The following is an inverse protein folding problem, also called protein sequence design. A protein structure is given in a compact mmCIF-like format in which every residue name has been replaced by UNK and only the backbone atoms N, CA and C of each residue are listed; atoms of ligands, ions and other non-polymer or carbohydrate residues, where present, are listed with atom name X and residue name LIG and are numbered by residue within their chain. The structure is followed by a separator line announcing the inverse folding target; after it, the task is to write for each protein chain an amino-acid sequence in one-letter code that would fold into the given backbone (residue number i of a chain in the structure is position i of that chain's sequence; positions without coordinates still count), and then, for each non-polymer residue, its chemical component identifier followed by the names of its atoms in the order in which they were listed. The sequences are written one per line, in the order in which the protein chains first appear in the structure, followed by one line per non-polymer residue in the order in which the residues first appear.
data_IF_914675091127
#
_entry.id   IF_914675091127
#
_cell.length_a   1.000
_cell.length_b   1.000
_cell.length_c   1.000
_cell.angle_alpha   90.00
_cell.angle_beta   90.00
_cell.angle_gamma   90.00
#
_symmetry.space_group_name_H-M   'P 1'
#
loop_
_entity.id
_entity.type
_entity.pdbx_description
1 polymer ?
#
# COMPACT_ATOMS: atom_id res chain seq x y z
N UNK A 1 63.60 7.58 3.68
CA UNK A 1 63.72 8.26 2.31
C UNK A 1 61.90 8.27 1.86
N UNK A 2 61.26 9.37 2.52
CA UNK A 2 60.22 10.03 1.68
C UNK A 2 59.70 9.78 0.38
N UNK A 3 58.57 9.90 -0.15
CA UNK A 3 57.61 10.95 0.47
C UNK A 3 56.19 10.69 0.67
N UNK A 4 55.58 11.39 1.24
CA UNK A 4 53.59 11.20 1.38
C UNK A 4 53.27 12.96 1.17
N UNK A 5 52.40 12.71 0.94
CA UNK A 5 51.21 13.85 0.53
C UNK A 5 51.13 14.44 -0.72
N UNK A 6 50.19 14.25 -1.51
CA UNK A 6 48.56 15.37 -1.78
C UNK A 6 47.80 15.53 -2.55
N UNK A 7 46.47 15.87 -1.86
CA UNK A 7 45.07 15.82 -2.70
C UNK A 7 44.89 16.96 -3.16
N UNK A 8 43.93 16.86 -4.36
CA UNK A 8 43.11 17.82 -4.90
C UNK A 8 43.18 18.43 -6.07
N UNK A 9 42.07 18.29 -6.66
CA UNK A 9 41.20 19.62 -7.57
C UNK A 9 40.92 19.39 -8.98
N UNK A 10 39.68 19.23 -9.58
CA UNK A 10 38.77 19.17 -10.29
C UNK A 10 38.87 18.60 -11.39
N UNK A 11 37.80 17.80 -11.54
CA UNK A 11 36.21 18.13 -12.60
C UNK A 11 36.25 18.72 -13.92
N UNK A 12 35.99 18.10 -14.69
CA UNK A 12 34.81 18.75 -15.62
C UNK A 12 34.76 17.09 -17.11
N UNK A 13 33.54 16.94 -17.02
CA UNK A 13 33.16 16.00 -18.17
C UNK A 13 32.95 14.84 -18.36
N UNK A 14 31.04 15.23 -17.89
CA UNK A 14 30.30 14.11 -18.33
C UNK A 14 29.55 13.88 -19.30
N UNK A 15 29.85 12.96 -20.33
CA UNK A 15 29.12 13.02 -21.29
C UNK A 15 28.52 11.51 -20.83
N UNK A 16 26.87 11.80 -21.27
CA UNK A 16 25.90 11.09 -20.35
C UNK A 16 25.93 9.89 -22.03
N UNK A 17 25.84 8.71 -21.82
CA UNK A 17 25.31 8.08 -23.08
C UNK A 17 24.33 6.97 -21.95
N UNK A 18 23.24 6.85 -22.73
CA UNK A 18 22.46 6.39 -22.30
C UNK A 18 22.32 4.79 -22.82
N UNK A 19 22.46 3.79 -21.37
CA UNK A 19 22.49 2.50 -22.29
C UNK A 19 20.93 2.39 -23.24
N UNK A 20 21.19 2.01 -24.75
CA UNK A 20 20.32 1.26 -25.73
C UNK A 20 19.98 0.10 -25.01
N UNK A 21 18.81 -0.13 -24.64
CA UNK A 21 18.51 -1.66 -24.38
C UNK A 21 17.90 -2.63 -25.62
N UNK A 22 18.99 -3.59 -26.03
CA UNK A 22 18.70 -4.36 -26.75
C UNK A 22 17.55 -5.38 -27.01
N UNK A 23 16.52 -5.26 -28.15
CA UNK A 23 14.59 -5.79 -27.97
C UNK A 23 14.93 -6.83 -28.67
N UNK A 24 16.45 -7.57 -28.41
CA UNK A 24 15.94 -9.12 -29.17
C UNK A 24 16.87 -9.68 -27.99
N UNK A 25 16.91 -9.14 -26.86
CA UNK A 25 17.84 -10.00 -25.49
C UNK A 25 16.20 -10.73 -24.83
N UNK A 26 15.20 -9.92 -25.06
CA UNK A 26 13.97 -10.22 -24.16
C UNK A 26 13.40 -11.48 -24.66
N UNK A 27 13.28 -12.01 -25.90
CA UNK A 27 12.85 -13.30 -26.58
C UNK A 27 13.80 -14.52 -25.85
N UNK A 28 15.25 -14.44 -25.65
CA UNK A 28 15.78 -15.50 -25.23
C UNK A 28 15.50 -16.24 -23.73
N UNK A 29 14.36 -15.50 -22.77
CA UNK A 29 14.23 -15.82 -21.39
C UNK A 29 13.14 -16.62 -21.55
N UNK A 30 12.30 -16.89 -22.30
CA UNK A 30 11.06 -17.67 -22.88
C UNK A 30 11.53 -19.42 -22.97
N UNK A 31 12.51 -19.77 -23.23
CA UNK A 31 12.72 -21.08 -23.59
C UNK A 31 13.95 -21.82 -22.24
N UNK A 32 13.96 -21.37 -21.30
CA UNK A 32 15.47 -21.63 -20.57
C UNK A 32 14.50 -22.20 -19.33
N UNK A 33 14.14 -23.74 -18.63
CA UNK A 33 13.76 -24.15 -17.40
C UNK A 33 12.81 -24.18 -16.88
N UNK A 34 12.32 -25.81 -17.48
CA UNK A 34 11.47 -26.53 -16.46
C UNK A 34 12.42 -27.37 -15.88
N UNK A 35 12.13 -27.95 -15.09
CA UNK A 35 12.69 -28.81 -13.59
C UNK A 35 13.00 -28.02 -11.84
N UNK A 36 11.96 -27.94 -11.54
CA UNK A 36 12.31 -28.59 -10.38
C UNK A 36 10.89 -28.26 -9.26
N UNK A 37 10.47 -28.68 -8.61
CA UNK A 37 9.32 -28.75 -7.77
C UNK A 37 9.94 -28.11 -6.63
N UNK A 38 9.34 -27.47 -5.51
CA UNK A 38 7.68 -27.97 -4.71
C UNK A 38 6.96 -27.08 -4.19
N UNK A 39 5.72 -27.55 -3.60
CA UNK A 39 4.41 -27.26 -3.41
C UNK A 39 4.14 -25.95 -3.08
N UNK A 40 3.65 -25.67 -4.53
CA UNK A 40 2.84 -24.48 -3.97
C UNK A 40 1.27 -24.92 -4.65
N UNK A 41 0.32 -23.97 -3.61
CA UNK A 41 -0.98 -24.55 -4.12
C UNK A 41 -1.63 -24.17 -5.13
N UNK A 42 -1.81 -25.15 -6.45
CA UNK A 42 -1.94 -24.62 -7.54
C UNK A 42 -3.29 -23.78 -7.46
N UNK A 43 -3.77 -22.18 -7.50
CA UNK A 43 -4.79 -21.77 -7.91
C UNK A 43 -4.94 -22.22 -9.15
N UNK A 44 -6.19 -23.57 -9.50
CA UNK A 44 -6.60 -24.03 -11.13
C UNK A 44 -6.84 -22.60 -11.69
N UNK A 45 -6.42 -22.10 -12.75
CA UNK A 45 -6.58 -20.55 -13.38
C UNK A 45 -7.58 -21.34 -14.87
N UNK A 46 -8.17 -22.07 -14.51
CA UNK A 46 -9.09 -22.49 -15.77
C UNK A 46 -9.00 -21.42 -17.06
N UNK A 47 -7.82 -21.53 -17.84
CA UNK A 47 -7.90 -21.44 -18.89
C UNK A 47 -8.64 -21.22 -20.12
N UNK A 48 -9.92 -21.77 -20.15
CA UNK A 48 -10.62 -21.82 -20.87
C UNK A 48 -12.33 -21.54 -20.27
N UNK A 49 -12.08 -19.39 -19.96
CA UNK A 49 -13.33 -18.91 -20.19
C UNK A 49 -14.00 -18.49 -21.38
N UNK A 50 -14.88 -19.95 -21.63
CA UNK A 50 -16.03 -19.96 -22.72
C UNK A 50 -16.04 -18.82 -23.46
N UNK A 51 -15.29 -18.70 -24.67
CA UNK A 51 -15.74 -17.51 -25.99
C UNK A 51 -17.30 -17.09 -26.14
N UNK A 52 -17.83 -17.64 -25.17
CA UNK A 52 -19.51 -17.07 -25.18
C UNK A 52 -20.10 -15.87 -25.07
N UNK A 53 -20.41 -15.01 -26.40
CA UNK A 53 -20.48 -13.74 -27.17
C UNK A 53 -19.77 -12.75 -26.89
N UNK A 54 -18.32 -12.91 -26.79
CA UNK A 54 -17.40 -12.41 -26.85
C UNK A 54 -17.46 -11.33 -28.47
N UNK A 55 -17.83 -10.68 -28.92
CA UNK A 55 -17.21 -9.87 -30.21
C UNK A 55 -16.52 -8.52 -30.57
N UNK A 56 -15.93 -8.34 -31.58
CA UNK A 56 -14.78 -7.59 -31.71
C UNK A 56 -15.23 -7.39 -33.59
N UNK A 57 -15.91 -6.03 -33.77
CA UNK A 57 -15.94 -5.79 -35.04
C UNK A 57 -15.80 -4.31 -35.68
N UNK A 58 -15.10 -4.42 -36.88
CA UNK A 58 -15.53 -2.74 -37.79
C UNK A 58 -16.83 -2.52 -37.74
N UNK A 59 -17.01 -1.16 -37.67
CA UNK A 59 -18.34 -1.02 -37.81
C UNK A 59 -18.25 1.06 -38.15
N UNK A 60 -19.49 0.72 -39.04
CA UNK A 60 -19.56 2.31 -39.51
C UNK A 60 -20.95 2.99 -39.18
N UNK A 61 -20.29 4.33 -38.90
CA UNK A 61 -21.73 5.24 -37.67
C UNK A 61 -21.19 6.60 -38.36
N UNK A 62 -22.04 7.29 -38.10
CA UNK A 62 -22.04 9.01 -38.45
C UNK A 62 -21.59 9.90 -36.67
N UNK A 63 -21.04 10.56 -36.52
CA UNK A 63 -20.41 11.55 -35.16
C UNK A 63 -22.01 12.24 -35.04
N UNK A 64 -22.73 12.11 -34.21
CA UNK A 64 -23.49 12.53 -33.83
C UNK A 64 -23.49 13.85 -33.13
N UNK A 65 -22.65 13.49 -32.51
CA UNK A 65 -22.28 14.81 -30.68
C UNK A 65 -20.81 14.66 -30.88
N UNK A 66 -20.30 15.94 -30.69
CA UNK A 66 -18.91 15.76 -30.47
C UNK A 66 -18.97 16.96 -29.32
N UNK A 67 -18.01 16.58 -28.27
CA UNK A 67 -17.65 17.47 -27.21
C UNK A 67 -16.23 17.60 -26.90
N UNK A 68 -15.94 18.16 -26.20
CA UNK A 68 -13.70 18.50 -25.77
C UNK A 68 -13.66 17.19 -25.50
N UNK A 69 -14.22 16.41 -24.57
CA UNK A 69 -13.57 15.29 -23.59
C UNK A 69 -14.13 13.88 -24.32
N UNK A 70 -15.20 13.70 -24.99
CA UNK A 70 -15.92 13.01 -25.55
C UNK A 70 -16.76 12.90 -26.98
N UNK A 71 -17.44 12.36 -27.38
CA UNK A 71 -18.50 12.26 -28.43
C UNK A 71 -19.14 10.60 -28.61
N UNK A 72 -20.43 10.34 -29.21
CA UNK A 72 -21.45 9.85 -29.94
C UNK A 72 -21.39 9.84 -30.97
N UNK A 73 -21.16 8.33 -31.03
CA UNK A 73 -21.79 7.64 -33.04
C UNK A 73 -23.24 7.05 -32.95
N UNK A 74 -23.95 7.50 -33.84
CA UNK A 74 -25.13 7.48 -33.80
C UNK A 74 -24.99 6.01 -35.29
N UNK A 75 -25.48 5.15 -35.21
CA UNK A 75 -25.85 4.10 -36.40
C UNK A 75 -26.93 4.49 -37.03
N UNK A 76 -26.22 4.66 -38.95
CA UNK A 76 -27.71 5.07 -39.69
C UNK A 76 -28.90 4.14 -39.31
N UNK A 77 -28.78 2.78 -39.29
CA UNK A 77 -29.73 2.08 -39.22
C UNK A 77 -30.33 2.08 -37.62
N UNK A 78 -30.07 2.40 -36.88
CA UNK A 78 -30.90 3.06 -35.26
C UNK A 78 -29.86 4.12 -34.78
N UNK A 79 -30.84 5.45 -35.42
CA UNK A 79 -30.64 6.71 -34.42
C UNK A 79 -30.44 6.70 -33.28
N UNK A 80 -31.54 6.01 -32.33
CA UNK A 80 -31.78 6.21 -30.82
C UNK A 80 -30.99 5.96 -30.27
N UNK A 81 -29.90 4.75 -30.36
CA UNK A 81 -28.80 3.71 -30.18
C UNK A 81 -27.69 4.68 -30.28
N UNK A 82 -27.12 5.45 -29.11
CA UNK A 82 -25.48 6.30 -29.56
C UNK A 82 -24.68 5.68 -28.80
N UNK A 83 -23.67 5.34 -29.07
CA UNK A 83 -22.30 5.02 -28.77
C UNK A 83 -21.22 6.03 -28.57
N UNK A 84 -20.79 5.74 -26.90
CA UNK A 84 -19.66 6.99 -26.37
C UNK A 84 -18.40 6.20 -26.77
N UNK A 85 -17.54 7.04 -27.04
CA UNK A 85 -15.95 7.01 -27.34
C UNK A 85 -15.65 8.37 -26.71
N UNK A 86 -14.17 8.23 -26.27
CA UNK A 86 -13.74 9.16 -25.74
C UNK A 86 -12.91 10.06 -26.92
N UNK A 87 -12.41 11.44 -26.99
CA UNK A 87 -12.03 12.49 -27.75
C UNK A 87 -10.56 12.07 -27.89
N UNK A 88 -9.72 11.23 -27.24
CA UNK A 88 -8.38 10.69 -27.52
C UNK A 88 -8.29 9.23 -28.25
N UNK A 89 -9.46 8.21 -28.12
CA UNK A 89 -9.63 7.36 -28.86
C UNK A 89 -9.87 7.89 -30.49
N UNK A 90 -10.31 8.66 -30.56
CA UNK A 90 -10.77 9.51 -31.98
C UNK A 90 -9.84 10.51 -32.63
N UNK A 91 -9.90 10.55 -34.10
CA UNK A 91 -8.91 11.50 -34.55
C UNK A 91 -9.29 12.89 -34.19
N UNK A 92 -8.18 14.10 -34.79
CA UNK A 92 -7.89 14.93 -33.99
C UNK A 92 -9.09 16.19 -34.88
N UNK A 93 -9.33 15.88 -36.37
CA UNK A 93 -10.14 16.39 -37.78
C UNK A 93 -11.73 15.97 -36.94
N UNK A 94 -11.88 15.42 -36.27
CA UNK A 94 -13.51 14.85 -36.27
C UNK A 94 -14.62 15.96 -36.18
N UNK A 95 -15.28 16.25 -37.16
CA UNK A 95 -16.53 16.85 -36.77
C UNK A 95 -17.88 16.14 -36.71
N UNK A 96 -18.61 16.68 -36.17
CA UNK A 96 -20.41 16.28 -36.02
C UNK A 96 -20.67 16.10 -37.34
N UNK A 97 -21.64 15.04 -37.86
CA UNK A 97 -21.87 14.58 -39.60
C UNK A 97 -20.50 13.91 -40.08
N UNK A 98 -19.58 13.54 -39.44
CA UNK A 98 -18.29 12.87 -40.17
C UNK A 98 -18.97 11.04 -40.31
N UNK A 99 -18.44 10.49 -41.39
CA UNK A 99 -19.20 9.19 -41.65
C UNK A 99 -17.73 8.63 -41.10
N UNK A 100 -17.74 7.85 -39.92
CA UNK A 100 -16.46 7.39 -39.47
C UNK A 100 -16.60 5.47 -39.48
N UNK A 101 -15.39 4.76 -40.05
CA UNK A 101 -15.09 3.70 -39.25
C UNK A 101 -14.64 3.49 -38.38
N UNK A 102 -14.98 2.65 -37.23
CA UNK A 102 -14.73 2.51 -35.86
C UNK A 102 -14.47 0.94 -35.38
N UNK A 103 -14.14 0.59 -34.22
CA UNK A 103 -13.35 -0.54 -33.64
C UNK A 103 -14.58 -0.69 -32.86
N UNK A 104 -15.37 -1.65 -32.65
CA UNK A 104 -16.39 -1.61 -31.18
C UNK A 104 -16.28 -3.05 -30.70
N UNK A 105 -16.32 -3.57 -29.99
CA UNK A 105 -16.42 -4.97 -29.12
C UNK A 105 -17.63 -4.99 -27.94
N UNK A 106 -17.84 -6.31 -27.61
CA UNK A 106 -18.64 -6.59 -26.65
C UNK A 106 -18.28 -7.62 -26.20
N UNK A 107 -18.46 -8.12 -24.24
CA UNK A 107 -17.36 -8.94 -23.76
C UNK A 107 -18.32 -10.22 -24.05
N UNK A 108 -19.63 -10.15 -23.73
CA UNK A 108 -20.77 -10.91 -23.56
C UNK A 108 -22.21 -10.45 -24.77
N UNK A 109 -23.34 -11.64 -24.95
CA UNK A 109 -24.25 -11.24 -25.91
C UNK A 109 -25.04 -10.08 -25.23
N UNK A 110 -24.95 -10.00 -24.12
CA UNK A 110 -26.12 -9.14 -23.22
C UNK A 110 -25.41 -7.67 -23.11
N UNK A 111 -24.30 -7.69 -23.14
CA UNK A 111 -23.27 -6.56 -22.92
C UNK A 111 -23.36 -5.54 -24.26
N UNK A 112 -23.37 -4.34 -23.91
CA UNK A 112 -23.75 -2.67 -24.69
C UNK A 112 -22.17 -3.06 -25.69
N UNK A 113 -22.23 -2.90 -27.17
CA UNK A 113 -20.84 -2.21 -27.71
C UNK A 113 -20.31 -0.68 -27.28
N UNK A 114 -18.83 -1.29 -26.98
CA UNK A 114 -17.68 -0.12 -26.75
C UNK A 114 -17.78 0.51 -28.01
N UNK A 115 -16.92 1.38 -27.92
CA UNK A 115 -16.22 1.78 -29.16
C UNK A 115 -14.62 1.96 -28.56
N UNK A 116 -14.04 1.33 -29.25
CA UNK A 116 -12.49 1.59 -28.92
C UNK A 116 -11.61 2.35 -29.25
N UNK A 117 -11.82 2.71 -30.77
CA UNK A 117 -10.89 3.81 -31.49
C UNK A 117 -11.94 4.19 -32.99
N UNK A 118 -11.78 5.26 -33.41
CA UNK A 118 -11.98 5.72 -35.23
C UNK A 118 -11.05 5.39 -35.84
N UNK A 119 -11.04 4.90 -36.54
CA UNK A 119 -10.26 4.65 -37.72
C UNK A 119 -9.66 5.74 -38.87
N UNK A 120 -10.68 5.75 -39.36
CA UNK A 120 -10.60 6.73 -40.56
C UNK A 120 -11.76 7.16 -41.07
N UNK A 121 -12.01 8.26 -41.54
CA UNK A 121 -13.30 9.13 -41.60
C UNK A 121 -13.36 8.59 -43.37
N UNK A 122 -14.46 8.10 -43.12
CA UNK A 122 -14.56 7.48 -44.68
C UNK A 122 -15.20 8.70 -45.48
N UNK A 123 -16.08 9.57 -45.47
CA UNK A 123 -16.05 10.86 -46.39
C UNK A 123 -14.89 11.91 -46.99
N UNK A 124 -13.50 11.33 -46.06
CA UNK A 124 -12.27 11.94 -46.37
C UNK A 124 -12.07 10.99 -47.64
N UNK A 125 -12.02 9.90 -47.62
CA UNK A 125 -11.13 9.24 -48.56
C UNK A 125 -10.87 10.02 -50.32
N UNK A 126 -9.66 9.59 -50.52
CA UNK A 126 -8.69 10.76 -51.61
C UNK A 126 -9.02 10.74 -52.67
N UNK A 127 -9.91 8.98 -52.93
CA UNK A 127 -10.32 8.48 -54.30
C UNK A 127 -11.47 9.62 -55.05
N UNK A 128 -12.03 10.24 -54.70
CA UNK A 128 -13.93 10.99 -55.22
C UNK A 128 -12.99 12.40 -55.58
N UNK A 129 -12.31 12.52 -56.28
CA UNK A 129 -11.93 13.57 -57.06
C UNK A 129 -12.29 12.53 -58.90
N UNK A 130 -13.86 12.92 -59.11
CA UNK A 130 -14.47 12.18 -60.37
C UNK A 130 -14.78 11.06 -60.30
N UNK A 131 -15.99 10.84 -59.70
CA UNK A 131 -17.13 10.10 -60.27
C UNK A 131 -18.71 11.18 -60.32
N UNK A 132 -18.84 11.18 -61.13
CA UNK A 132 -20.28 11.54 -61.69
C UNK A 132 -21.17 10.01 -61.63
N UNK A 133 -21.84 9.98 -61.15
CA UNK A 133 -22.98 8.38 -61.18
C UNK A 133 -22.87 7.20 -61.32
N UNK A 134 -22.91 6.39 -60.31
CA UNK A 134 -23.17 5.33 -60.13
C UNK A 134 -24.01 5.10 -58.88
N UNK A 135 -25.40 5.55 -57.96
CA UNK A 135 -25.33 4.82 -56.78
C UNK A 135 -26.16 3.42 -56.89
N UNK A 136 -24.56 2.74 -56.54
CA UNK A 136 -24.65 1.49 -55.79
C UNK A 136 -24.87 1.67 -54.55
N UNK A 137 -26.05 1.45 -53.95
CA UNK A 137 -26.44 1.36 -52.44
C UNK A 137 -26.25 0.02 -51.99
N UNK A 138 -25.10 -0.48 -52.43
CA UNK A 138 -24.87 -1.69 -51.99
C UNK A 138 -23.32 -1.18 -51.43
N UNK A 139 -22.45 -0.38 -51.03
CA UNK A 139 -21.38 -0.40 -50.06
C UNK A 139 -21.67 -0.91 -49.15
N UNK A 140 -21.23 -2.25 -48.84
CA UNK A 140 -21.57 -3.19 -47.77
C UNK A 140 -20.86 -2.36 -46.77
N UNK A 141 -22.21 -2.26 -45.60
CA UNK A 141 -21.40 -1.92 -43.84
C UNK A 141 -19.94 -2.84 -43.92
N UNK A 142 -19.15 -2.62 -43.55
CA UNK A 142 -17.75 -3.38 -43.24
C UNK A 142 -18.43 -3.59 -41.71
N UNK A 143 -18.82 -5.05 -41.28
CA UNK A 143 -19.11 -5.58 -40.17
C UNK A 143 -17.96 -6.88 -40.50
N UNK A 144 -16.67 -6.57 -40.38
CA UNK A 144 -15.48 -7.30 -40.03
C UNK A 144 -15.76 -8.15 -39.24
N UNK A 145 -15.68 -9.34 -39.12
CA UNK A 145 -15.31 -9.89 -37.86
C UNK A 145 -14.12 -9.84 -37.40
N UNK A 146 -13.24 -9.04 -36.54
CA UNK A 146 -12.35 -9.37 -35.67
C UNK A 146 -11.43 -10.62 -34.93
N UNK A 147 -10.71 -11.03 -35.09
CA UNK A 147 -10.57 -12.34 -34.46
C UNK A 147 -9.95 -11.80 -32.64
N UNK A 148 -10.31 -12.36 -31.75
CA UNK A 148 -9.96 -12.12 -30.13
C UNK A 148 -9.44 -13.11 -29.57
N UNK A 149 -8.64 -12.65 -28.01
CA UNK A 149 -8.05 -13.52 -27.46
C UNK A 149 -7.88 -13.17 -26.34
N UNK A 150 -7.72 -13.80 -25.36
CA UNK A 150 -7.35 -13.69 -23.76
C UNK A 150 -5.97 -13.52 -23.47
N UNK A 151 -5.73 -12.86 -23.33
CA UNK A 151 -3.68 -12.59 -22.75
C UNK A 151 -4.05 -12.35 -21.09
N UNK A 152 -2.92 -12.75 -20.66
CA UNK A 152 -1.83 -12.83 -19.30
C UNK A 152 -0.94 -11.19 -19.38
N UNK A 153 -1.30 -10.20 -19.15
CA UNK A 153 0.23 -9.19 -19.20
C UNK A 153 0.82 -9.45 -17.63
N UNK A 154 2.23 -9.41 -17.64
CA UNK A 154 2.49 -9.15 -15.79
C UNK A 154 3.19 -7.48 -15.95
N UNK A 155 2.69 -7.02 -15.81
CA UNK A 155 2.94 -5.79 -14.94
C UNK A 155 3.00 -5.34 -13.53
N UNK A 156 4.04 -4.66 -13.16
CA UNK A 156 4.35 -3.96 -11.84
C UNK A 156 3.59 -2.56 -11.85
N UNK A 157 2.82 -2.31 -10.90
CA UNK A 157 2.51 -1.07 -10.58
C UNK A 157 3.38 0.22 -10.08
N UNK A 158 3.57 1.19 -11.23
CA UNK A 158 4.21 2.30 -11.21
C UNK A 158 3.88 3.54 -10.72
N UNK A 159 2.04 3.71 -10.40
CA UNK A 159 1.50 4.59 -9.62
C UNK A 159 0.23 4.54 -9.62
N UNK A 160 -0.58 5.11 -9.12
CA UNK A 160 -1.24 5.85 -8.59
C UNK A 160 -2.60 6.63 -8.98
N UNK A 161 -3.25 7.33 -9.97
CA UNK A 161 -4.23 8.35 -10.06
C UNK A 161 -5.70 8.46 -9.54
N UNK A 162 -6.10 8.71 -8.17
CA UNK A 162 -7.20 8.21 -7.90
C UNK A 162 -7.57 7.46 -8.36
N UNK A 163 -8.55 6.56 -8.82
CA UNK A 163 -9.05 5.24 -9.20
C UNK A 163 -8.42 5.01 -10.50
N UNK A 164 -7.62 5.39 -11.09
CA UNK A 164 -6.79 4.54 -11.93
C UNK A 164 -5.30 4.43 -11.61
N UNK A 165 -4.75 3.15 -12.33
CA UNK A 165 -4.06 2.32 -11.83
C UNK A 165 -3.08 2.69 -12.90
N UNK A 166 -1.83 2.93 -12.86
CA UNK A 166 -0.39 2.56 -13.95
C UNK A 166 -0.10 1.92 -13.55
N UNK A 167 0.23 0.63 -14.44
CA UNK A 167 1.25 -0.85 -14.44
C UNK A 167 1.63 -0.63 -15.70
N UNK A 168 2.92 -0.87 -15.64
CA UNK A 168 3.93 -0.67 -17.08
C UNK A 168 3.43 0.30 -17.90
N UNK A 169 3.30 0.25 -19.10
CA UNK A 169 2.52 1.09 -20.13
C UNK A 169 1.21 0.83 -19.94
N UNK A 170 0.47 0.20 -19.32
CA UNK A 170 -0.85 -0.04 -19.10
C UNK A 170 -1.49 0.93 -17.81
N UNK A 171 -2.87 1.08 -18.66
CA UNK A 171 -3.69 1.93 -17.46
C UNK A 171 -4.65 1.39 -17.26
N UNK A 172 -5.96 1.41 -16.04
CA UNK A 172 -7.33 0.61 -15.93
C UNK A 172 -7.51 1.34 -14.73
N UNK A 173 -8.94 1.44 -14.51
CA UNK A 173 -9.76 2.23 -13.63
C UNK A 173 -10.18 1.20 -13.03
N UNK A 174 -10.06 0.57 -10.86
CA UNK A 174 -10.48 -0.06 -10.60
C UNK A 174 -12.20 -0.29 -10.78
N UNK A 175 -12.81 0.56 -10.84
CA UNK A 175 -14.35 0.58 -10.94
C UNK A 175 -14.56 -0.23 -12.67
N UNK A 176 -13.78 -0.56 -13.29
CA UNK A 176 -13.79 -0.72 -14.44
C UNK A 176 -13.14 -2.34 -14.43
N UNK A 177 -12.36 -3.01 -13.70
CA UNK A 177 -12.13 -4.23 -13.29
C UNK A 177 -12.55 -5.22 -12.28
N UNK A 178 -12.27 -6.58 -12.59
CA UNK A 178 -12.23 -7.04 -11.58
C UNK A 178 -11.09 -7.34 -10.70
N UNK A 179 -10.76 -6.79 -9.11
CA UNK A 179 -9.60 -7.06 -8.47
C UNK A 179 -10.36 -6.70 -7.17
N UNK A 180 -9.83 -8.40 -6.21
CA UNK A 180 -10.21 -8.27 -5.02
C UNK A 180 -9.25 -7.69 -3.74
N UNK A 181 -8.15 -6.81 -4.34
CA UNK A 181 -7.21 -5.45 -3.52
C UNK A 181 -7.47 -4.16 -3.43
N UNK A 182 -6.65 -3.69 -3.31
CA UNK A 182 -6.29 -2.23 -3.89
C UNK A 182 -4.51 -2.32 -4.20
N UNK A 183 -4.31 -2.25 -5.32
CA UNK A 183 -3.05 -2.06 -6.18
C UNK A 183 -2.58 -0.67 -5.50
N UNK A 184 -1.31 -1.22 -5.48
CA UNK A 184 -0.04 0.20 -4.48
C UNK A 184 1.33 -0.26 -5.50
N UNK A 185 1.98 1.29 -5.73
CA UNK A 185 2.91 1.28 -6.24
C UNK A 185 3.91 0.33 -5.58
N UNK A 186 4.66 -0.51 -6.49
CA UNK A 186 5.85 -1.57 -6.44
C UNK A 186 4.89 -3.42 -7.02
N UNK A 187 3.46 -3.49 -6.92
CA UNK A 187 2.71 -4.48 -6.67
C UNK A 187 3.17 -4.95 -7.95
N UNK A 188 3.64 -6.44 -8.26
CA UNK A 188 3.57 -7.30 -9.18
C UNK A 188 2.49 -7.84 -9.90
N UNK A 189 1.31 -7.37 -10.88
CA UNK A 189 0.01 -7.91 -11.43
C UNK A 189 0.31 -9.01 -12.54
N UNK A 190 -0.99 -9.77 -12.81
CA UNK A 190 -1.33 -10.08 -14.17
C UNK A 190 -2.53 -9.32 -14.15
N UNK A 191 -2.54 -8.86 -15.03
CA UNK A 191 -3.62 -8.51 -16.21
C UNK A 191 -4.21 -8.92 -17.22
N UNK A 192 -5.47 -9.89 -16.57
CA UNK A 192 -6.32 -10.51 -17.97
C UNK A 192 -6.91 -9.99 -19.22
N UNK A 193 -6.49 -9.65 -20.15
CA UNK A 193 -7.34 -8.74 -20.97
C UNK A 193 -7.54 -9.47 -22.36
N UNK A 194 -8.49 -8.73 -22.77
CA UNK A 194 -9.50 -9.54 -24.40
C UNK A 194 -8.41 -8.66 -24.99
N UNK A 195 -7.71 -9.00 -25.73
CA UNK A 195 -7.45 -8.38 -27.06
C UNK A 195 -7.73 -8.76 -28.67
N UNK A 196 -7.69 -7.75 -29.63
CA UNK A 196 -7.85 -8.06 -31.21
C UNK A 196 -6.66 -8.81 -31.19
N UNK A 197 -6.40 -9.83 -32.11
CA UNK A 197 -5.34 -10.65 -32.86
C UNK A 197 -5.11 -9.86 -34.14
N UNK A 198 -3.97 -9.38 -34.37
CA UNK A 198 -3.44 -8.61 -35.44
C UNK A 198 -2.21 -9.22 -36.08
N UNK A 199 -1.49 -9.29 -37.26
CA UNK A 199 -0.15 -9.82 -37.58
C UNK A 199 0.97 -9.22 -36.93
N UNK A 200 1.05 -7.69 -36.86
CA UNK A 200 2.13 -6.96 -36.48
C UNK A 200 2.00 -7.05 -34.80
N UNK A 201 0.93 -6.42 -34.32
CA UNK A 201 0.75 -6.96 -32.64
C UNK A 201 -0.73 -6.38 -32.44
N UNK A 202 -0.65 -7.08 -31.15
CA UNK A 202 -2.50 -7.56 -30.94
C UNK A 202 -2.99 -5.48 -30.16
N UNK A 203 -4.00 -5.25 -30.31
CA UNK A 203 -4.78 -4.30 -30.16
C UNK A 203 -5.04 -4.59 -28.57
N UNK A 204 -5.27 -3.60 -27.38
CA UNK A 204 -5.54 -4.43 -26.40
C UNK A 204 -7.67 -3.42 -26.26
N UNK A 205 -8.08 -4.70 -25.93
CA UNK A 205 -9.76 -3.89 -26.20
C UNK A 205 -9.91 -3.78 -24.85
N UNK A 206 -10.21 -4.38 -23.63
CA UNK A 206 -10.21 -4.11 -22.42
C UNK A 206 -9.42 -5.56 -21.88
N UNK A 207 -9.22 -4.60 -19.90
CA UNK A 207 -8.68 -5.47 -18.83
C UNK A 207 -9.62 -5.76 -17.84
N UNK A 208 -9.84 -7.17 -17.44
CA UNK A 208 -11.29 -7.68 -17.06
C UNK A 208 -10.71 -7.82 -15.79
N UNK A 209 -9.64 -9.00 -15.43
CA UNK A 209 -9.47 -8.95 -14.02
C UNK A 209 -7.99 -8.84 -13.68
N UNK A 210 -7.44 -8.50 -12.32
CA UNK A 210 -6.26 -8.10 -11.93
C UNK A 210 -6.26 -8.88 -10.71
N UNK A 211 -5.09 -9.82 -11.26
CA UNK A 211 -4.67 -10.75 -9.76
C UNK A 211 -2.97 -10.53 -9.53
N UNK A 212 -2.62 -10.94 -8.05
CA UNK A 212 -1.29 -10.29 -7.62
C UNK A 212 -0.78 -11.73 -8.84
N UNK A 213 0.91 -11.25 -9.47
CA UNK A 213 2.03 -12.24 -9.57
C UNK A 213 1.90 -13.43 -9.16
N UNK A 214 2.25 -13.16 -7.89
CA UNK A 214 2.39 -14.11 -6.60
C UNK A 214 1.88 -13.82 -5.21
N UNK A 215 1.30 -14.39 -4.68
CA UNK A 215 0.50 -14.78 -3.46
C UNK A 215 0.94 -15.75 -2.38
N UNK A 216 1.22 -15.29 -1.06
CA UNK A 216 1.64 -16.40 -0.35
C UNK A 216 0.70 -16.11 1.03
N UNK A 217 0.47 -17.05 1.69
CA UNK A 217 0.05 -17.08 3.17
C UNK A 217 1.26 -17.39 4.06
N UNK A 218 2.01 -16.75 5.26
CA UNK A 218 2.68 -17.25 5.75
C UNK A 218 2.43 -16.74 7.62
N UNK A 219 2.88 -17.91 8.22
CA UNK A 219 2.83 -17.36 9.55
C UNK A 219 4.32 -16.84 10.59
N UNK A 220 4.51 -15.56 10.97
CA UNK A 220 5.71 -14.86 11.55
C UNK A 220 5.78 -14.03 12.10
N UNK A 221 6.69 -12.98 12.84
CA UNK A 221 7.02 -12.60 13.53
C UNK A 221 7.00 -10.95 13.00
N UNK A 222 5.95 -10.40 14.05
CA UNK A 222 6.55 -8.81 13.34
C UNK A 222 8.18 -8.32 13.84
N UNK A 223 9.10 -7.96 13.16
CA UNK A 223 10.51 -7.98 13.19
C UNK A 223 10.08 -6.37 13.34
N UNK A 224 9.75 -5.24 13.13
CA UNK A 224 9.86 -3.88 12.99
C UNK A 224 8.40 -3.28 12.95
N UNK A 225 8.04 -2.30 13.65
CA UNK A 225 6.88 -1.69 13.76
C UNK A 225 7.08 -0.17 13.99
N UNK A 226 6.82 1.17 13.19
CA UNK A 226 6.75 2.22 13.11
C UNK A 226 5.26 2.68 13.31
N UNK A 227 5.04 3.38 14.65
CA UNK A 227 4.04 4.14 14.92
C UNK A 227 3.01 5.23 14.27
N UNK A 228 4.46 6.34 13.88
CA UNK A 228 4.48 7.29 13.40
C UNK A 228 4.12 7.04 11.92
N UNK A 229 4.79 5.97 11.15
CA UNK A 229 4.03 5.74 9.89
C UNK A 229 3.26 4.92 9.64
N UNK A 230 2.63 4.18 10.49
CA UNK A 230 1.80 2.83 10.83
C UNK A 230 2.21 1.98 9.78
N UNK A 231 3.56 1.42 9.71
CA UNK A 231 4.13 0.96 9.06
C UNK A 231 4.68 -0.19 9.88
N UNK A 232 4.56 -1.64 9.52
CA UNK A 232 5.79 -2.69 9.52
C UNK A 232 6.06 -3.58 9.24
N UNK A 233 7.01 -4.75 9.59
CA UNK A 233 7.56 -5.03 8.89
C UNK A 233 7.45 -6.63 9.59
N UNK A 234 7.37 -8.14 9.41
CA UNK A 234 6.93 -9.06 9.65
C UNK A 234 8.69 -9.95 9.45
N UNK A 235 9.06 -10.27 9.60
CA UNK A 235 10.66 -11.60 9.59
C UNK A 235 11.32 -11.00 9.07
N UNK A 236 11.58 -9.75 8.75
CA UNK A 236 12.44 -8.24 7.92
C UNK A 236 12.13 -8.90 6.26
N UNK A 237 11.19 -9.46 6.27
CA UNK A 237 10.55 -9.74 4.77
C UNK A 237 9.69 -8.93 4.21
N UNK A 238 8.72 -9.22 5.16
CA UNK A 238 7.14 -8.53 4.71
C UNK A 238 6.88 -7.42 5.12
N UNK A 239 6.49 -5.69 4.33
CA UNK A 239 6.47 -4.79 4.41
C UNK A 239 4.45 -4.82 4.98
N UNK A 240 3.98 -4.42 6.16
CA UNK A 240 2.88 -4.00 5.99
C UNK A 240 2.49 -2.95 6.71
N UNK A 241 1.43 -2.23 6.11
CA UNK A 241 0.39 -1.21 6.91
C UNK A 241 -0.21 -1.61 7.73
N UNK A 242 -1.17 -0.12 8.51
CA UNK A 242 -1.85 -0.54 9.99
C UNK A 242 -3.05 -1.20 9.13
N UNK A 243 -3.28 -0.55 7.83
CA UNK A 243 -4.68 -0.74 7.12
C UNK A 243 -4.57 -2.14 6.56
N UNK A 244 -3.77 -2.91 6.45
CA UNK A 244 -3.35 -4.59 6.34
C UNK A 244 -3.82 -5.27 7.88
N UNK A 245 -3.83 -4.61 8.77
CA UNK A 245 -4.10 -5.42 10.47
C UNK A 245 -5.96 -5.34 10.95
N UNK A 246 -5.95 -6.51 10.96
CA UNK A 246 -7.57 -6.99 11.86
C UNK A 246 -7.90 -5.44 12.28
N UNK A 247 -9.30 -5.22 12.07
CA UNK A 247 -9.71 -4.54 12.98
C UNK A 247 -9.62 -4.39 14.65
N UNK A 248 -9.03 -3.05 15.47
CA UNK A 248 -8.52 -3.17 16.54
C UNK A 248 -7.06 -3.65 16.76
N UNK A 249 -6.38 -4.33 16.02
CA UNK A 249 -5.23 -4.86 16.03
C UNK A 249 -4.41 -3.74 15.94
N UNK A 250 -3.15 -3.47 16.99
CA UNK A 250 -2.31 -2.39 17.08
C UNK A 250 -1.15 -3.32 17.23
N UNK A 251 -0.07 -3.47 15.66
CA UNK A 251 1.01 -4.46 16.11
C UNK A 251 1.95 -3.61 16.93
N UNK A 252 2.57 -4.63 17.23
CA UNK A 252 4.22 -4.75 18.45
C UNK A 252 5.13 -5.56 17.74
N UNK A 253 6.37 -5.26 17.92
CA UNK A 253 7.77 -5.58 17.48
C UNK A 253 7.71 -6.94 18.59
N UNK A 254 7.72 -8.09 18.04
CA UNK A 254 7.78 -9.89 18.77
C UNK A 254 6.05 -10.15 18.65
N UNK A 255 5.23 -9.71 18.13
CA UNK A 255 3.90 -10.68 17.56
C UNK A 255 3.40 -11.12 16.88
N UNK A 256 3.44 -12.81 17.28
CA UNK A 256 3.04 -13.64 15.95
C UNK A 256 1.54 -13.20 15.30
N UNK A 257 2.09 -13.34 14.01
CA UNK A 257 1.14 -12.84 13.21
C UNK A 257 0.88 -13.86 11.76
N UNK A 258 -0.56 -14.12 10.95
CA UNK A 258 0.04 -14.55 10.33
C UNK A 258 -0.77 -13.70 9.02
N UNK A 259 0.06 -13.59 8.05
CA UNK A 259 -0.57 -12.13 6.97
C UNK A 259 -0.37 -13.44 5.53
N UNK A 260 -1.28 -12.66 4.64
CA UNK A 260 -1.30 -12.50 3.42
C UNK A 260 -0.30 -11.83 2.66
N UNK A 261 0.13 -12.23 1.82
CA UNK A 261 1.02 -11.38 1.14
C UNK A 261 1.08 -11.34 -0.48
N UNK A 262 1.53 -10.46 -1.16
CA UNK A 262 2.11 -10.32 -2.27
C UNK A 262 2.87 -10.33 -2.91
N UNK A 263 3.24 -10.44 -4.12
CA UNK A 263 5.34 -9.95 -4.26
C UNK A 263 4.74 -8.52 -4.82
N UNK A 264 5.62 -7.24 -4.34
CA UNK A 264 5.55 -5.55 -4.15
C UNK A 264 7.24 -5.54 -3.87
N UNK A 265 7.88 -4.57 -4.57
CA UNK A 265 8.29 -3.79 -4.74
C UNK A 265 8.51 -3.09 -3.74
N UNK A 266 8.77 -2.90 -2.50
CA UNK A 266 8.70 -1.96 -1.13
C UNK A 266 9.95 -1.98 -0.88
N UNK A 267 11.06 -1.09 -1.99
CA UNK A 267 12.27 -0.47 -1.54
C UNK A 267 13.16 -1.90 -2.09
N UNK A 268 13.80 -2.40 -0.73
CA UNK A 268 14.81 -3.58 -0.19
C UNK A 268 13.67 -5.02 -0.11
N UNK A 269 12.62 -4.70 0.07
CA UNK A 269 11.86 -5.70 0.32
C UNK A 269 10.49 -6.41 -0.86
N UNK A 270 10.61 -7.22 -0.75
CA UNK A 270 9.83 -7.74 -2.45
C UNK A 270 8.26 -8.34 -2.15
N UNK A 271 7.82 -8.32 -0.86
CA UNK A 271 6.68 -8.42 -0.14
C UNK A 271 6.13 -7.88 0.79
N UNK A 272 4.81 -7.77 0.24
CA UNK A 272 3.85 -6.53 1.12
C UNK A 272 2.46 -7.75 1.54
N UNK A 273 2.34 -7.12 2.86
CA UNK A 273 0.82 -7.88 3.45
C UNK A 273 -0.34 -7.16 2.59
N UNK A 274 -1.45 -7.75 2.40
CA UNK A 274 -2.59 -7.31 2.23
C UNK A 274 -3.79 -7.64 3.48
N UNK A 275 -2.82 -8.51 4.45
CA UNK A 275 -3.90 -8.90 5.40
C UNK A 275 -3.07 -9.00 6.71
N UNK A 276 -3.23 -9.03 7.80
CA UNK A 276 -2.20 -9.14 9.07
C UNK A 276 -3.27 -9.42 10.00
N UNK A 277 -2.80 -10.95 10.94
CA UNK A 277 -3.65 -11.67 11.66
C UNK A 277 -3.24 -11.83 13.27
N UNK A 278 -3.31 -11.80 14.68
CA UNK A 278 -2.64 -12.28 15.20
C UNK A 278 -3.08 -13.35 15.71
N UNK A 279 -1.97 -14.10 15.76
CA UNK A 279 -2.29 -15.76 15.66
C UNK A 279 -1.88 -16.22 17.07
N UNK A 280 -1.32 -15.63 18.34
CA UNK A 280 -1.38 -15.94 19.31
C UNK A 280 -2.34 -15.18 20.08
N UNK A 281 -3.13 -15.65 20.84
CA UNK A 281 -4.19 -15.13 21.74
C UNK A 281 -3.26 -14.55 22.47
N UNK A 282 -2.72 -13.12 23.03
CA UNK A 282 -1.73 -12.50 24.20
C UNK A 282 -2.71 -13.27 25.67
N UNK A 283 -1.57 -14.33 25.77
CA UNK A 283 -1.85 -14.22 27.78
C UNK A 283 -1.04 -13.54 28.24
N UNK A 284 -1.72 -12.11 28.22
CA UNK A 284 -1.09 -10.89 28.84
C UNK A 284 -0.56 -11.26 30.44
N UNK A 285 0.91 -11.66 30.64
CA UNK A 285 1.80 -11.80 31.64
C UNK A 285 1.63 -10.03 32.37
N UNK A 286 0.62 -9.68 32.27
CA UNK A 286 0.43 -8.31 33.45
C UNK A 286 -0.84 -8.41 33.45
N UNK A 287 -1.21 -8.22 34.52
CA UNK A 287 -2.62 -8.37 35.31
C UNK A 287 -3.67 -7.45 34.05
N UNK A 288 -5.04 -8.38 33.79
CA UNK A 288 -5.83 -7.36 33.47
C UNK A 288 -6.72 -6.33 33.78
N UNK A 289 -5.78 -5.61 34.78
CA UNK A 289 -6.57 -4.68 35.40
C UNK A 289 -5.51 -3.36 34.99
N UNK A 290 -6.52 -2.56 34.28
CA UNK A 290 -5.55 -0.98 34.22
C UNK A 290 -5.17 -0.26 35.63
N UNK A 291 -6.31 -0.48 36.73
CA UNK A 291 -5.79 -0.29 37.77
C UNK A 291 -5.09 -1.02 38.53
N UNK A 292 -4.66 -2.43 38.92
CA UNK A 292 -3.32 -2.82 38.95
C UNK A 292 -1.96 -2.06 38.35
N UNK A 293 -2.11 -1.93 37.26
CA UNK A 293 -0.57 -1.79 36.96
C UNK A 293 -0.67 -0.32 36.94
N UNK A 294 -1.65 0.74 37.02
CA UNK A 294 -1.61 2.30 37.67
C UNK A 294 -0.89 2.15 39.39
N UNK A 295 -1.80 1.55 40.34
CA UNK A 295 -1.11 1.44 41.08
C UNK A 295 0.51 0.66 41.56
N UNK A 296 0.63 -0.20 40.60
CA UNK A 296 2.08 -1.09 40.55
C UNK A 296 3.03 0.22 40.24
N UNK A 297 2.86 1.15 39.02
CA UNK A 297 3.98 2.64 38.77
C UNK A 297 3.60 3.26 39.83
N UNK A 298 3.07 3.43 40.50
CA UNK A 298 2.93 4.66 42.01
C UNK A 298 4.22 4.22 43.03
N UNK A 299 4.66 5.57 43.55
CA UNK A 299 5.69 5.41 44.49
C UNK A 299 4.80 5.04 46.01
N UNK A 300 5.65 4.14 46.91
CA UNK A 300 4.89 3.62 47.71
C UNK A 300 5.61 4.02 49.14
N UNK A 301 5.03 3.66 50.50
CA UNK A 301 5.42 3.42 51.83
C UNK A 301 7.27 4.49 51.81
N UNK A 302 6.94 5.47 51.31
CA UNK A 302 7.78 6.77 51.45
C UNK A 302 8.98 6.32 50.35
N UNK A 303 9.03 5.47 49.18
CA UNK A 303 10.38 5.37 48.39
C UNK A 303 9.43 6.04 47.44
N UNK A 304 10.49 6.71 46.73
CA UNK A 304 10.57 7.39 45.27
C UNK A 304 11.45 6.93 44.50
N UNK A 305 11.16 6.51 42.92
CA UNK A 305 11.94 6.14 42.34
C UNK A 305 12.01 6.94 41.06
N UNK A 306 12.54 7.43 39.99
CA UNK A 306 13.09 8.59 39.42
C UNK A 306 12.14 7.67 38.34
N UNK A 307 11.37 9.20 37.82
CA UNK A 307 10.66 9.00 36.52
C UNK A 307 11.41 9.09 34.93
N UNK A 308 12.63 9.72 35.06
CA UNK A 308 13.51 9.97 34.60
C UNK A 308 14.32 8.22 33.23
N UNK A 309 13.38 7.68 32.89
CA UNK A 309 13.62 6.34 32.08
C UNK A 309 13.70 6.28 31.00
N UNK A 310 13.47 7.33 30.02
CA UNK A 310 13.86 7.56 29.00
C UNK A 310 15.12 7.23 28.10
N UNK A 311 15.65 6.25 27.36
CA UNK A 311 16.83 5.78 27.13
C UNK A 311 17.30 6.95 25.77
N UNK A 312 16.28 7.49 25.06
CA UNK A 312 16.69 8.01 23.80
C UNK A 312 16.56 7.04 22.96
N UNK A 313 17.46 7.93 21.71
CA UNK A 313 18.03 6.94 20.37
C UNK A 313 18.70 6.15 20.84
N UNK A 314 18.64 5.40 19.85
CA UNK A 314 19.99 4.43 19.74
C UNK A 314 19.93 3.45 18.60
N UNK A 315 21.43 3.65 18.00
CA UNK A 315 21.34 2.73 16.60
C UNK A 315 20.97 1.38 17.20
N UNK A 316 20.65 0.15 16.18
CA UNK A 316 20.99 -0.88 15.97
C UNK A 316 22.26 -1.41 15.95
N UNK A 317 22.67 -2.39 17.16
CA UNK A 317 24.15 -2.99 17.86
C UNK A 317 24.25 -1.75 18.56
N UNK A 318 24.26 -0.98 19.20
CA UNK A 318 24.63 0.27 19.83
C UNK A 318 23.84 0.14 21.11
N UNK A 319 24.54 0.89 22.14
CA UNK A 319 24.58 0.86 23.55
C UNK A 319 24.12 2.18 24.16
N UNK A 320 23.11 2.03 24.87
CA UNK A 320 23.36 3.04 25.51
C UNK A 320 22.94 3.09 27.29
N UNK A 321 23.14 3.73 28.00
CA UNK A 321 23.38 3.38 29.71
C UNK A 321 22.70 5.04 30.56
N UNK A 322 21.50 4.28 31.38
CA UNK A 322 20.84 5.42 31.94
C UNK A 322 21.13 4.82 33.59
N UNK A 323 20.71 5.81 34.52
CA UNK A 323 20.76 5.44 35.93
C UNK A 323 19.49 5.68 36.39
N UNK A 324 18.91 4.90 37.24
CA UNK A 324 17.84 5.29 37.89
C UNK A 324 17.52 5.16 39.48
N UNK A 325 17.45 6.21 40.09
CA UNK A 325 17.51 6.75 41.58
C UNK A 325 17.02 6.10 42.65
N UNK A 326 16.53 5.48 43.71
CA UNK A 326 15.69 5.20 44.09
C UNK A 326 15.95 5.84 45.76
N UNK A 327 15.03 6.81 46.16
CA UNK A 327 15.05 6.88 48.06
C UNK A 327 14.40 6.82 48.19
N UNK A 328 14.58 6.26 49.80
CA UNK A 328 13.84 5.96 51.05
C UNK A 328 13.48 7.69 51.85
N UNK A 329 12.58 8.48 51.94
CA UNK A 329 12.02 9.39 51.97
C UNK A 329 11.20 9.01 53.58
N UNK A 330 10.68 7.78 53.83
CA UNK A 330 10.23 7.02 55.10
C UNK A 330 11.24 7.36 56.42
N UNK A 331 10.80 7.33 57.60
CA UNK A 331 11.48 7.25 58.65
C UNK A 331 11.70 5.63 59.27
N UNK A 332 11.40 4.56 58.19
CA UNK A 332 11.98 3.28 58.82
C UNK A 332 12.59 2.67 56.99
N UNK A 333 13.59 1.54 57.77
CA UNK A 333 14.50 1.30 56.81
C UNK A 333 13.23 0.13 55.51
N UNK A 334 13.97 0.37 54.07
CA UNK A 334 12.86 -0.48 53.43
C UNK A 334 14.42 -1.28 52.48
N UNK A 335 13.69 -2.93 52.80
CA UNK A 335 13.66 -3.78 52.26
C UNK A 335 13.87 -3.83 50.65
N UNK A 336 14.61 -3.53 49.41
CA UNK A 336 14.44 -4.27 48.37
C UNK A 336 15.14 -5.76 48.08
N UNK A 337 14.35 -6.56 47.73
CA UNK A 337 14.27 -7.98 47.52
C UNK A 337 14.86 -8.54 46.20
N UNK A 338 14.52 -8.09 45.00
CA UNK A 338 15.02 -7.97 44.12
C UNK A 338 14.62 -6.79 42.87
N UNK A 339 15.39 -6.78 41.86
CA UNK A 339 15.00 -6.33 40.78
C UNK A 339 14.78 -6.93 39.18
N UNK A 340 13.34 -7.05 38.47
CA UNK A 340 13.17 -7.87 37.47
C UNK A 340 12.21 -7.15 36.68
N UNK A 341 12.61 -7.49 35.18
CA UNK A 341 11.80 -6.72 34.35
C UNK A 341 11.25 -8.13 33.96
N UNK A 342 9.43 -7.20 33.80
CA UNK A 342 8.77 -8.39 32.99
C UNK A 342 8.72 -9.10 31.83
N UNK A 343 9.50 -8.59 30.54
CA UNK A 343 9.81 -9.60 29.30
C UNK A 343 11.00 -10.29 29.69
N UNK A 344 10.84 -11.72 28.99
CA UNK A 344 11.80 -13.05 28.80
C UNK A 344 13.02 -12.22 27.79
N UNK A 345 12.56 -11.77 26.73
CA UNK A 345 13.33 -11.35 25.72
C UNK A 345 13.74 -9.35 25.68
N UNK A 346 13.84 -9.36 27.21
CA UNK A 346 13.91 -8.14 27.21
C UNK A 346 15.29 -7.43 26.80
N UNK A 347 15.30 -6.08 25.71
CA UNK A 347 16.51 -5.50 25.39
C UNK A 347 17.28 -4.42 26.70
N UNK A 348 17.08 -4.15 27.75
CA UNK A 348 16.99 -3.66 28.88
C UNK A 348 17.79 -4.78 30.05
N UNK A 349 18.81 -4.25 30.24
CA UNK A 349 19.55 -5.32 31.42
C UNK A 349 20.44 -3.85 32.16
N UNK A 350 20.00 -4.95 33.87
CA UNK A 350 20.67 -4.07 35.08
C UNK A 350 21.86 -4.46 34.83
N UNK A 351 23.28 -3.24 34.97
CA UNK A 351 24.21 -3.45 34.80
C UNK A 351 24.46 -3.23 36.64
N UNK A 352 23.91 -2.86 37.46
CA UNK A 352 24.44 -2.45 39.03
C UNK A 352 23.58 -2.23 39.76
N UNK A 353 23.41 -2.19 40.86
CA UNK A 353 24.13 -3.78 41.42
C UNK A 353 23.51 -5.28 40.94
N UNK A 354 24.55 -5.57 40.56
CA UNK A 354 24.55 -7.33 40.76
C UNK A 354 23.85 -8.08 41.81
N UNK A 355 24.23 -7.07 42.77
CA UNK A 355 23.98 -7.49 44.54
C UNK A 355 21.86 -7.44 45.12
N UNK A 356 21.25 -7.97 45.19
CA UNK A 356 20.03 -8.19 45.66
C UNK A 356 20.07 -9.48 46.37
N UNK A 357 19.35 -9.64 48.13
CA UNK A 357 18.51 -8.40 48.53
C UNK A 357 19.49 -7.04 49.10
N UNK A 358 18.88 -5.64 49.27
CA UNK A 358 19.85 -4.52 49.65
C UNK A 358 18.43 -3.56 50.70
N UNK A 359 18.84 -3.45 51.91
CA UNK A 359 17.87 -2.29 52.66
C UNK A 359 18.84 -0.84 52.73
N UNK A 360 17.64 -0.20 52.21
CA UNK A 360 17.41 0.95 51.61
C UNK A 360 17.36 2.17 53.45
N UNK A 361 18.37 2.71 53.69
CA UNK A 361 17.72 3.07 55.21
C UNK A 361 17.47 5.27 54.80
N UNK A 362 16.53 5.01 55.83
CA UNK A 362 15.71 6.19 56.08
C UNK A 362 16.59 7.51 55.26
N UNK A 363 16.47 8.14 54.73
CA UNK A 363 17.02 9.10 53.51
C UNK A 363 17.80 8.93 52.87
N UNK A 364 18.22 7.63 52.82
CA UNK A 364 19.36 7.22 51.94
C UNK A 364 18.56 7.33 50.89
N UNK A 365 19.79 7.47 49.76
CA UNK A 365 19.45 7.03 47.68
C UNK A 365 20.42 6.09 47.07
N UNK A 366 19.74 5.45 46.40
CA UNK A 366 20.69 4.12 45.91
C UNK A 366 20.24 4.32 44.48
N UNK A 367 21.19 4.29 43.72
CA UNK A 367 21.17 4.19 42.03
C UNK A 367 21.71 3.05 41.26
N UNK A 368 20.18 2.91 40.29
CA UNK A 368 20.75 1.27 39.68
C UNK A 368 21.25 1.67 38.04
N UNK A 369 21.95 1.02 37.65
CA UNK A 369 22.41 1.30 36.41
C UNK A 369 21.65 0.61 35.33
N UNK A 370 21.43 0.55 34.29
CA UNK A 370 20.71 -0.07 33.57
C UNK A 370 21.05 0.21 32.04
N UNK A 371 21.10 -0.94 31.25
CA UNK A 371 21.60 -0.72 29.72
C UNK A 371 20.66 -1.16 28.85
N UNK A 372 20.82 -0.90 28.13
CA UNK A 372 20.39 -0.86 26.58
C UNK A 372 20.73 -1.72 25.27
N UNK A 373 20.85 -2.82 24.62
CA UNK A 373 21.36 -2.76 23.46
C UNK A 373 20.08 -2.36 22.52
N UNK A 374 20.85 -1.62 21.51
CA UNK A 374 19.31 -1.69 20.20
C UNK A 374 19.31 -2.69 19.54
N UNK A 375 18.19 -4.14 19.94
CA UNK A 375 18.13 -4.72 19.42
C UNK A 375 17.22 -5.40 18.50
N UNK A 376 16.14 -4.38 18.21
CA UNK A 376 14.43 -4.57 17.85
C UNK A 376 14.21 -2.79 17.48
N UNK A 377 14.57 -2.80 15.95
CA UNK A 377 14.43 -1.47 15.47
C UNK A 377 12.83 -0.88 15.85
N UNK A 378 12.75 0.37 16.31
CA UNK A 378 11.84 1.00 16.60
C UNK A 378 11.38 1.36 17.92
N UNK A 379 10.47 2.38 18.47
CA UNK A 379 9.78 2.49 19.61
C UNK A 379 9.67 0.85 20.64
N UNK A 380 10.26 0.62 22.21
CA UNK A 380 9.95 -0.05 22.43
C UNK A 380 9.74 0.70 24.29
N UNK A 381 8.52 -0.44 24.87
CA UNK A 381 8.96 0.70 26.35
C UNK A 381 8.68 -0.63 26.85
N UNK A 382 9.22 -1.25 28.31
CA UNK A 382 9.49 -2.72 29.36
C UNK A 382 8.88 -1.62 30.27
N UNK A 383 8.18 -2.60 31.15
CA UNK A 383 8.05 -2.55 32.68
C UNK A 383 9.28 -3.08 33.35
N UNK A 384 10.13 -2.26 34.55
CA UNK A 384 11.03 -3.15 35.47
C UNK A 384 10.05 -2.51 36.40
N UNK A 385 10.35 -3.89 37.47
CA UNK A 385 9.66 -4.01 39.09
C UNK A 385 10.83 -4.07 39.63
N UNK A 386 10.78 -2.97 40.75
CA UNK A 386 11.28 -3.08 41.90
C UNK A 386 10.61 -3.90 43.12
N UNK A 387 10.96 -5.11 43.41
CA UNK A 387 10.39 -5.86 44.51
C UNK A 387 10.61 -5.30 45.87
N UNK A 388 9.92 -4.86 46.80
CA UNK A 388 10.46 -4.81 48.41
C UNK A 388 9.54 -5.81 48.85
N UNK A 389 9.93 -6.10 50.33
CA UNK A 389 9.58 -6.87 51.67
C UNK A 389 7.60 -6.90 51.04
N UNK A 390 7.14 -5.86 51.32
CA UNK A 390 5.99 -5.65 51.23
C UNK A 390 4.72 -5.07 50.48
N UNK A 391 5.55 -4.66 49.09
CA UNK A 391 5.00 -4.13 48.50
C UNK A 391 5.75 -4.20 47.07
N UNK A 392 5.25 -4.01 45.73
CA UNK A 392 6.59 -3.45 44.27
C UNK A 392 5.93 -2.07 43.88
N UNK A 393 7.24 -1.96 43.75
CA UNK A 393 6.88 -0.15 42.26
C UNK A 393 7.34 -1.13 41.03
N UNK A 394 7.03 -0.23 40.32
CA UNK A 394 7.24 -0.41 38.65
C UNK A 394 7.90 0.83 38.22
N UNK A 395 8.41 0.75 37.12
CA UNK A 395 8.61 2.26 36.24
C UNK A 395 9.03 1.54 34.66
N UNK A 396 8.44 2.66 34.12
CA UNK A 396 8.38 1.99 32.20
C UNK A 396 9.49 2.54 31.59
N UNK A 397 10.75 1.39 31.26
CA UNK A 397 12.24 1.91 30.98
C UNK A 397 11.55 2.04 29.16
N UNK A 398 11.86 3.27 28.38
CA UNK A 398 11.80 3.30 26.81
C UNK A 398 12.78 3.51 25.95
N UNK A 399 12.87 3.50 25.28
CA UNK A 399 14.03 3.39 23.81
C UNK A 399 13.03 4.06 22.48
N UNK A 400 13.87 4.64 21.60
CA UNK A 400 13.36 4.26 20.28
C UNK A 400 15.15 3.80 19.33
N UNK A 401 14.89 2.85 19.05
CA UNK A 401 15.98 2.17 18.38
C UNK A 401 16.20 2.05 16.53
N UNK A 402 17.41 2.81 15.78
CA UNK A 402 17.05 3.57 14.73
C UNK A 402 18.11 2.58 13.62
N UNK A 403 17.32 1.91 12.66
CA UNK A 403 18.74 1.71 11.46
C UNK A 403 18.96 2.63 10.58
N UNK A 404 20.11 3.21 10.35
CA UNK A 404 20.31 4.17 9.49
C UNK A 404 19.87 3.51 7.75
N UNK A 405 20.35 1.84 7.53
CA UNK A 405 19.56 1.84 6.63
C UNK A 405 17.82 1.70 6.03
N UNK A 406 17.00 1.54 7.12
CA UNK A 406 15.61 0.88 7.30
C UNK A 406 15.42 2.59 7.28
N UNK A 407 16.09 3.66 7.27
CA UNK A 407 15.87 4.92 7.85
C UNK A 407 15.49 5.74 6.58
N UNK A 408 16.79 5.07 5.93
CA UNK A 408 17.05 5.41 4.63
C UNK A 408 15.88 4.92 3.42
N UNK A 409 15.87 4.25 3.26
CA UNK A 409 14.68 3.51 2.48
C UNK A 409 12.70 3.72 2.72
N UNK A 410 12.43 4.19 4.28
CA UNK A 410 11.28 4.56 4.71
C UNK A 410 11.29 5.93 4.50
N UNK A 411 12.10 6.74 3.87
CA UNK A 411 12.19 8.33 4.00
C UNK A 411 11.48 9.02 3.02
N UNK A 412 11.02 8.48 1.83
CA UNK A 412 10.77 9.36 0.61
C UNK A 412 9.39 9.17 0.15
N UNK A 413 8.14 8.93 1.07
CA UNK A 413 7.17 9.08 0.73
C UNK A 413 6.19 10.29 1.26
N UNK A 414 6.95 11.11 1.92
CA UNK A 414 6.64 12.71 2.73
C UNK A 414 7.16 14.05 1.86
N UNK A 415 7.41 13.80 1.01
CA UNK A 415 8.07 15.09 0.25
C UNK A 415 6.87 15.97 -0.95
N UNK A 416 5.84 15.89 -0.59
CA UNK A 416 4.14 16.13 -1.14
C UNK A 416 3.57 16.94 -0.19
N UNK A 417 3.30 17.06 0.91
CA UNK A 417 1.74 17.90 1.63
C UNK A 417 1.94 18.80 2.45
N UNK A 418 3.86 19.36 2.65
CA UNK A 418 3.75 20.84 2.94
C UNK A 418 3.65 21.99 2.28
N UNK A 419 2.42 21.75 1.78
CA UNK A 419 1.44 23.32 1.01
C UNK A 419 0.76 23.77 2.57
N UNK A 420 1.01 24.39 3.19
CA UNK A 420 0.15 25.57 4.32
C UNK A 420 -0.82 25.45 3.50
N UNK A 421 -2.21 24.86 3.51
CA UNK A 421 -3.59 24.95 3.42
C UNK A 421 -4.07 26.17 4.29
N UNK A 422 -4.25 27.34 3.24
CA UNK A 422 -5.38 28.23 3.53
C UNK A 422 -6.12 28.00 3.87
N UNK A 423 -7.27 28.70 4.93
CA UNK A 423 -8.53 28.73 5.30
C UNK A 423 -9.44 29.45 4.00
N UNK A 424 -10.52 29.05 3.72
CA UNK A 424 -11.35 29.02 3.04
C UNK A 424 -11.07 29.28 1.41
N UNK A 425 -10.83 28.06 0.81
CA UNK A 425 -11.32 27.99 -1.17
C UNK A 425 -12.76 28.00 -1.29
N UNK A 426 -13.26 28.51 -2.00
CA UNK A 426 -14.55 28.63 -2.76
C UNK A 426 -14.08 27.55 -3.70
N UNK A 427 -15.87 26.67 -3.15
CA UNK A 427 -16.07 25.88 -4.32
C UNK A 427 -15.82 25.93 -5.49
N UNK A 428 -15.52 25.21 -6.26
CA UNK A 428 -15.15 25.98 -7.91
C UNK A 428 -15.57 24.45 -8.51
N UNK A 429 -16.04 24.20 -9.89
CA UNK A 429 -16.47 22.91 -10.17
C UNK A 429 -15.62 22.17 -10.56
N UNK A 430 -14.27 22.48 -10.28
CA UNK A 430 -12.84 21.35 -10.76
C UNK A 430 -13.07 20.36 -9.47
N UNK A 431 -13.53 21.08 -8.24
CA UNK A 431 -13.27 19.70 -7.11
C UNK A 431 -14.72 18.90 -6.76
N UNK A 432 -15.83 18.76 -8.13
CA UNK A 432 -16.73 17.82 -8.23
C UNK A 432 -15.88 16.41 -9.09
N UNK A 433 -16.40 15.33 -8.26
CA UNK A 433 -15.94 14.27 -8.98
C UNK A 433 -17.19 13.28 -9.67
N UNK A 434 -17.08 13.63 -11.04
CA UNK A 434 -18.33 12.68 -11.83
C UNK A 434 -18.15 11.70 -12.12
N UNK A 435 -19.37 10.89 -11.64
CA UNK A 435 -19.76 9.71 -11.91
C UNK A 435 -20.86 9.07 -12.66
N UNK A 436 -21.08 7.96 -12.93
CA UNK A 436 -22.30 7.79 -13.83
C UNK A 436 -23.69 8.30 -13.60
N UNK A 437 -23.64 8.66 -12.21
CA UNK A 437 -24.71 9.09 -11.58
C UNK A 437 -25.36 10.76 -11.50
N UNK A 438 -23.87 11.49 -12.05
CA UNK A 438 -23.87 12.63 -11.95
C UNK A 438 -22.62 13.25 -11.12
N UNK A 439 -22.57 14.27 -10.36
CA UNK A 439 -21.11 14.84 -9.56
C UNK A 439 -21.11 14.67 -8.08
N UNK A 440 -20.68 13.96 -7.91
CA UNK A 440 -20.56 13.85 -6.32
C UNK A 440 -19.14 14.53 -5.88
N UNK A 441 -19.50 15.45 -4.68
CA UNK A 441 -18.33 16.31 -4.15
C UNK A 441 -17.82 14.90 -2.68
N UNK A 442 -16.72 14.35 -2.41
CA UNK A 442 -15.82 13.93 -1.70
C UNK A 442 -15.88 14.89 -0.69
N UNK A 443 -16.57 13.71 0.51
CA UNK A 443 -17.04 14.32 2.03
C UNK A 443 -15.64 14.92 2.76
N UNK A 444 -15.62 16.34 3.08
CA UNK A 444 -14.28 16.82 4.05
C UNK A 444 -14.52 16.20 5.54
N UNK A 445 -13.56 15.13 5.53
CA UNK A 445 -13.62 14.47 7.40
C UNK A 445 -13.92 15.98 8.11
N UNK A 446 -14.72 15.38 9.07
CA UNK A 446 -14.71 16.32 10.01
C UNK A 446 -13.44 16.38 10.54
N UNK A 447 -12.98 17.79 11.25
CA UNK A 447 -11.83 17.88 12.17
C UNK A 447 -11.82 17.82 13.28
N UNK A 448 -13.00 17.51 13.64
CA UNK A 448 -13.87 17.68 15.43
C UNK A 448 -14.20 16.24 14.95
N UNK A 449 -13.74 15.39 16.21
CA UNK A 449 -14.63 14.03 16.46
C UNK A 449 -16.09 14.53 17.23
N UNK A 450 -16.82 13.74 16.68
CA UNK A 450 -18.23 13.91 17.17
C UNK A 450 -18.34 14.07 18.78
N UNK A 451 -18.84 15.02 19.56
CA UNK A 451 -18.97 14.86 20.72
C UNK A 451 -20.40 14.09 20.85
N UNK A 452 -20.04 13.14 21.07
CA UNK A 452 -21.04 12.14 21.26
C UNK A 452 -21.15 12.50 23.24
N UNK A 453 -22.31 12.97 23.19
CA UNK A 453 -22.87 12.70 24.52
C UNK A 453 -23.66 11.53 25.17
N UNK A 454 -23.21 10.71 26.32
CA UNK A 454 -23.51 9.53 26.76
C UNK A 454 -25.35 9.41 26.89
N UNK A 455 -26.14 9.41 26.27
CA UNK A 455 -27.66 9.49 26.36
C UNK A 455 -27.44 7.66 27.26
N UNK A 456 -27.59 7.92 28.14
CA UNK A 456 -27.85 6.90 29.46
C UNK A 456 -29.45 6.11 28.92
N UNK A 457 -29.27 5.12 28.19
CA UNK A 457 -31.02 4.45 28.12
C UNK A 457 -31.64 4.47 29.33
N UNK A 458 -32.70 5.07 29.24
CA UNK A 458 -33.53 4.49 30.25
C UNK A 458 -34.03 3.02 30.57
N UNK A 459 -34.27 2.61 31.67
CA UNK A 459 -34.12 1.27 32.11
C UNK A 459 -35.21 0.95 32.18
N UNK A 460 -35.80 0.15 31.19
CA UNK A 460 -37.19 -0.33 31.05
C UNK A 460 -37.28 -1.57 32.24
N UNK A 461 -38.56 -1.81 33.24
CA UNK A 461 -38.60 -2.30 34.04
C UNK A 461 -39.23 -3.72 33.29
N UNK A 462 -38.93 -4.98 33.30
CA UNK A 462 -39.06 -6.43 32.54
C UNK A 462 -40.15 -7.11 33.26
N UNK A 463 -41.70 -7.18 32.59
CA UNK A 463 -42.46 -7.78 33.40
C UNK A 463 -42.21 -9.19 34.20
#
# INVERSE_FOLDING_TARGET
MWSAFSRMGQLIGLVSAEPQVDADAIAAVLDAEDETEPDEVELDINTDAEKDGVSCQHRVGVIAELFETHGYISNPEDITNKLYFKRKDGLEALKVGDQVVYLAFKTSEFSNWVVKRILYIENESWDNKNAEEETDLDKTVVKEECETAYKHVIAKVTGREGRTVLAGNLQFCIDSVHVDFLPVEGDWLVLQSLVQTEEVADTLLVIERVTPLRSQQRDGRVSHWNGDTSQGIMDSEVVFGKDACEPGYLPRVGDEVRVYCIESEQGQLTWRALRVVPTAERETEISHDPQALATLLQDKQGITISEDTNFGIVNIGRESQRTIEIKNQSESPQKLLRVEMTSTDSQFHLIQPLVNPKDIHPHESVQFAFKVKGRFVGRSTEVVVFKFEEFDIGRLLAVDVQSATLSASLSDVRSRSTQQRNRYEPITAQKLLATRNGFIMPGVKPLKPANFVPVSLGMFVIP
#
